data_IF_300662311090
#
_entry.id   IF_300662311090
#
_cell.length_a   1.000
_cell.length_b   1.000
_cell.length_c   1.000
_cell.angle_alpha   90.00
_cell.angle_beta   90.00
_cell.angle_gamma   90.00
#
_symmetry.space_group_name_H-M   'P 1'
#
loop_
_entity.id
_entity.type
_entity.pdbx_description
1 polymer ?
#
# COMPACT_ATOMS: atom_id res chain seq x y z
N UNK A 1 8.86 32.12 -1.30
CA UNK A 1 7.92 31.14 -0.87
C UNK A 1 7.97 29.85 -2.02
N UNK A 2 9.00 28.89 -1.53
CA UNK A 2 8.65 28.21 -2.83
C UNK A 2 7.21 27.07 -2.19
N UNK A 3 6.31 27.35 -3.54
CA UNK A 3 4.96 26.41 -3.38
C UNK A 3 5.52 25.10 -3.60
N UNK A 4 5.32 24.33 -2.63
CA UNK A 4 5.86 23.06 -2.16
C UNK A 4 4.39 22.38 -3.32
N UNK A 5 4.48 22.34 -4.49
CA UNK A 5 3.68 21.84 -5.21
C UNK A 5 3.10 19.82 -5.22
N UNK A 6 2.12 19.90 -4.73
CA UNK A 6 1.28 18.38 -4.38
C UNK A 6 2.11 17.34 -5.05
N UNK A 7 3.19 17.18 -5.22
CA UNK A 7 4.39 16.04 -5.69
C UNK A 7 3.86 14.97 -4.91
N UNK A 8 3.77 15.28 -3.38
CA UNK A 8 3.74 13.94 -2.24
C UNK A 8 2.81 13.36 -2.12
N UNK A 9 1.67 14.20 -2.84
CA UNK A 9 0.25 14.34 -2.38
C UNK A 9 -0.15 12.44 -3.53
N UNK A 10 0.66 13.01 -5.24
CA UNK A 10 0.26 11.71 -6.11
C UNK A 10 1.16 10.56 -5.91
N UNK A 11 2.18 10.68 -5.14
CA UNK A 11 2.89 9.63 -4.78
C UNK A 11 2.03 8.56 -3.87
N UNK A 12 1.36 9.01 -2.76
CA UNK A 12 0.38 8.44 -2.24
C UNK A 12 -0.70 7.86 -3.02
N UNK A 13 -1.51 8.61 -3.51
CA UNK A 13 -2.50 7.84 -4.24
C UNK A 13 -2.26 7.22 -5.42
N UNK A 14 -1.18 7.31 -6.18
CA UNK A 14 -0.61 6.31 -6.85
C UNK A 14 0.04 5.08 -6.19
N UNK A 15 0.55 4.96 -5.16
CA UNK A 15 1.10 3.83 -4.51
C UNK A 15 -0.11 2.92 -3.73
N UNK A 16 -1.24 3.65 -3.79
CA UNK A 16 -2.48 2.96 -3.11
C UNK A 16 -3.61 2.40 -4.27
N UNK A 17 -3.44 3.07 -5.26
CA UNK A 17 -4.07 2.35 -6.86
C UNK A 17 -3.14 1.28 -6.88
N UNK A 18 -1.81 1.05 -6.69
CA UNK A 18 -0.55 0.04 -7.36
C UNK A 18 -1.39 -1.02 -6.08
N UNK A 19 -1.49 -0.49 -4.92
CA UNK A 19 -1.59 -1.60 -3.97
C UNK A 19 -2.62 -2.29 -4.47
N UNK A 20 -4.04 -1.80 -4.43
CA UNK A 20 -5.17 -2.32 -5.17
C UNK A 20 -5.30 -2.99 -6.23
N UNK A 21 -4.58 -2.51 -7.37
CA UNK A 21 -3.81 -3.54 -8.50
C UNK A 21 -3.48 -4.99 -7.95
N UNK A 22 -2.57 -4.75 -7.30
CA UNK A 22 -1.51 -5.98 -7.13
C UNK A 22 -2.36 -7.01 -5.82
N UNK A 23 -2.89 -6.32 -4.44
CA UNK A 23 -3.36 -6.54 -3.46
C UNK A 23 -4.65 -6.66 -3.40
N UNK A 24 -5.62 -6.42 -4.09
CA UNK A 24 -7.46 -6.42 -3.90
C UNK A 24 -7.87 -6.82 -2.60
N UNK A 25 -6.99 -7.80 -2.18
CA UNK A 25 -7.93 -8.20 -0.48
C UNK A 25 -7.31 -8.10 0.52
N UNK A 26 -6.17 -7.19 0.54
CA UNK A 26 -5.73 -6.45 1.97
C UNK A 26 -6.36 -5.20 2.11
N UNK A 27 -7.54 -4.60 1.20
CA UNK A 27 -8.82 -3.61 1.35
C UNK A 27 -10.04 -4.40 1.96
N UNK A 28 -10.00 -3.97 3.12
CA UNK A 28 -11.37 -4.57 4.17
C UNK A 28 -12.03 -2.98 4.83
N UNK A 29 -13.29 -2.78 3.88
CA UNK A 29 -14.06 -1.73 4.95
C UNK A 29 -13.35 -0.53 4.53
N UNK A 30 -12.80 -0.24 3.37
CA UNK A 30 -12.22 1.01 2.81
C UNK A 30 -11.36 1.16 3.27
N UNK A 31 -10.56 0.15 4.51
CA UNK A 31 -9.15 0.40 4.85
C UNK A 31 -8.20 -0.48 3.95
N UNK A 32 -6.89 -0.62 4.66
CA UNK A 32 -6.16 -1.27 4.54
C UNK A 32 -5.13 -2.24 5.71
N UNK A 33 -5.56 -3.38 5.31
CA UNK A 33 -5.12 -4.51 6.42
C UNK A 33 -3.64 -4.95 6.07
N UNK A 34 -3.13 -4.16 6.88
CA UNK A 34 -1.13 -4.53 7.23
C UNK A 34 -1.18 -6.08 7.46
N UNK A 35 -2.08 -6.24 8.52
CA UNK A 35 -1.49 -7.73 9.07
C UNK A 35 -1.50 -8.65 7.88
N UNK A 36 -2.61 -8.77 7.36
CA UNK A 36 -3.11 -9.68 5.92
C UNK A 36 -1.89 -9.13 4.76
N UNK A 37 -1.11 -7.72 4.35
CA UNK A 37 -0.65 -7.45 3.63
C UNK A 37 1.12 -7.94 3.81
N UNK A 38 0.79 -7.70 5.45
CA UNK A 38 2.39 -8.69 6.09
C UNK A 38 2.19 -10.25 5.33
N UNK A 39 0.91 -10.94 5.97
CA UNK A 39 1.02 -12.35 5.31
C UNK A 39 1.25 -12.96 3.86
N UNK A 40 0.40 -12.16 3.41
CA UNK A 40 1.39 -11.83 1.42
C UNK A 40 2.48 -11.61 0.99
N UNK A 41 2.96 -10.62 1.64
CA UNK A 41 4.79 -10.26 1.21
C UNK A 41 5.26 -11.20 2.07
N UNK A 42 5.61 -11.57 3.56
CA UNK A 42 5.77 -12.63 4.20
C UNK A 42 5.86 -14.02 4.26
N UNK A 43 5.27 -14.62 2.69
CA UNK A 43 4.78 -15.97 2.64
C UNK A 43 6.51 -16.32 1.82
N UNK A 44 7.66 -15.33 1.65
CA UNK A 44 8.89 -15.28 1.35
C UNK A 44 10.42 -15.25 2.70
N UNK A 45 9.34 -15.12 3.81
CA UNK A 45 10.47 -14.86 4.83
C UNK A 45 9.69 -15.08 6.10
N UNK A 46 10.17 -16.65 6.37
CA UNK A 46 10.29 -17.18 7.77
C UNK A 46 10.14 -18.51 7.76
N UNK A 47 11.17 -19.37 7.22
CA UNK A 47 11.23 -20.76 7.46
C UNK A 47 13.01 -20.85 7.71
N UNK A 48 12.58 -20.53 9.28
CA UNK A 48 14.11 -20.99 10.29
C UNK A 48 13.71 -22.84 10.19
#
# INVERSE_FOLDING_TARGET
MEKLDGTSMNLVQENIKKLKEIFPEIFIEGRIDFDLLKQILGEGGYRI
#
